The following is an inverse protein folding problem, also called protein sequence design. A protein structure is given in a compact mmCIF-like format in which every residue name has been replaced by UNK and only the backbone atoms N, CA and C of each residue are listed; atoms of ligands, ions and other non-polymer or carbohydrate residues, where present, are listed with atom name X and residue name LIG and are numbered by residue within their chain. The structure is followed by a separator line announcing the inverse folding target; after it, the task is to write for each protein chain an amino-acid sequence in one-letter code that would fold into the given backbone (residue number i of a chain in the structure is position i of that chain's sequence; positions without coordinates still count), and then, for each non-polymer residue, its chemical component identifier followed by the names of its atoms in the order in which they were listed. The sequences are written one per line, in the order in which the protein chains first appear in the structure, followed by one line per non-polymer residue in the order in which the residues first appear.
data_IF_171764650321
#
_entry.id   IF_171764650321
#
_cell.length_a   1.000
_cell.length_b   1.000
_cell.length_c   1.000
_cell.angle_alpha   90.00
_cell.angle_beta   90.00
_cell.angle_gamma   90.00
#
_symmetry.space_group_name_H-M   'P 1'
#
loop_
_entity.id
_entity.type
_entity.pdbx_description
1 polymer ?
#
# COMPACT_ATOMS: atom_id res chain seq x y z
N UNK A 1 6.82 9.62 2.50
CA UNK A 1 5.49 9.37 3.21
C UNK A 1 5.33 8.08 2.59
N UNK A 2 4.24 7.51 3.06
CA UNK A 2 3.92 5.95 2.70
C UNK A 2 2.58 5.23 2.00
N UNK A 3 2.05 4.74 1.78
CA UNK A 3 0.86 4.09 1.67
C UNK A 3 0.60 3.54 2.89
N UNK A 4 -0.61 3.00 3.30
CA UNK A 4 -1.59 2.48 4.57
C UNK A 4 -1.68 1.27 4.17
N UNK A 5 -1.95 0.37 5.43
CA UNK A 5 -2.60 -0.79 4.82
C UNK A 5 -3.51 -1.13 6.10
N UNK A 6 -5.08 -1.38 5.66
CA UNK A 6 -5.76 -1.75 6.66
C UNK A 6 -5.61 -3.47 6.76
N UNK A 7 -5.40 -3.45 7.87
CA UNK A 7 -4.89 -4.76 8.73
C UNK A 7 -6.39 -5.79 8.56
N UNK A 8 -7.42 -5.05 8.58
CA UNK A 8 -8.66 -5.73 8.61
C UNK A 8 -8.88 -6.34 7.94
N UNK A 9 -8.93 -5.72 6.37
CA UNK A 9 -9.05 -6.04 5.31
C UNK A 9 -8.58 -6.80 4.67
N UNK A 10 -6.99 -6.24 4.90
CA UNK A 10 -5.81 -7.13 4.22
C UNK A 10 -6.04 -8.80 4.37
N UNK A 11 -6.00 -9.48 3.31
CA UNK A 11 -6.29 -10.88 3.57
C UNK A 11 -5.14 -11.60 3.39
N UNK A 12 -3.51 -10.90 3.35
CA UNK A 12 -2.49 -11.39 3.00
C UNK A 12 -2.41 -12.17 1.37
N UNK A 13 -2.78 -11.59 0.29
CA UNK A 13 -2.71 -12.31 -1.10
C UNK A 13 -1.66 -11.88 -2.15
N UNK A 14 -0.62 -11.28 -1.29
CA UNK A 14 1.02 -10.90 -2.04
C UNK A 14 0.45 -10.44 -2.97
N UNK A 15 -0.43 -9.85 -3.85
CA UNK A 15 -0.58 -8.78 -4.98
C UNK A 15 0.27 -7.46 -4.94
N UNK A 16 -0.07 -6.60 -3.74
CA UNK A 16 0.76 -5.53 -3.72
C UNK A 16 2.34 -5.93 -3.53
N UNK A 17 2.65 -6.74 -2.82
CA UNK A 17 4.21 -6.79 -2.39
C UNK A 17 4.83 -7.72 -4.36
N UNK A 18 3.77 -8.14 -5.28
CA UNK A 18 4.18 -8.98 -6.38
C UNK A 18 4.52 -7.12 -7.32
N UNK A 19 3.67 -6.81 -7.44
CA UNK A 19 3.23 -5.22 -8.48
C UNK A 19 4.30 -4.34 -7.65
N UNK A 20 5.17 -4.27 -6.40
CA UNK A 20 5.72 -2.81 -6.19
C UNK A 20 7.11 -3.60 -6.94
N UNK A 21 7.19 -2.72 -7.56
CA UNK A 21 8.68 -2.06 -8.23
C UNK A 21 9.91 -1.99 -7.58
N UNK A 22 9.45 -1.33 -6.15
CA UNK A 22 10.41 -0.58 -5.23
C UNK A 22 10.48 -1.35 -4.31
N UNK A 23 9.82 -2.34 -4.15
CA UNK A 23 10.61 -3.68 -3.09
C UNK A 23 10.15 -3.41 -1.38
N UNK A 24 8.94 -2.34 -1.55
CA UNK A 24 8.78 -1.45 -0.50
C UNK A 24 7.47 -2.45 0.59
N UNK A 25 6.85 -3.45 -0.25
CA UNK A 25 6.31 -4.04 0.55
C UNK A 25 6.04 -5.28 0.92
N UNK A 26 6.46 -6.14 2.04
CA UNK A 26 6.43 -7.39 2.27
C UNK A 26 5.42 -8.23 2.68
N UNK A 27 4.80 -9.45 2.82
CA UNK A 27 3.71 -10.30 3.56
C UNK A 27 4.14 -11.29 4.58
N UNK A 28 3.77 -10.65 6.07
CA UNK A 28 4.14 -11.70 6.64
C UNK A 28 2.60 -11.87 7.64
N UNK A 29 3.18 -13.05 8.43
CA UNK A 29 1.62 -13.44 9.39
C UNK A 29 0.55 -13.13 8.59
N UNK A 30 0.36 -13.63 7.40
CA UNK A 30 -1.10 -12.99 6.34
C UNK A 30 -1.50 -11.78 6.40
N UNK A 31 -0.34 -10.51 6.64
CA UNK A 31 -0.85 -8.85 6.35
C UNK A 31 0.12 -8.36 5.75
N UNK A 32 0.14 -7.18 4.79
CA UNK A 32 1.03 -6.51 4.42
C UNK A 32 1.78 -5.81 5.13
N UNK A 33 2.99 -5.38 5.12
CA UNK A 33 3.50 -4.08 5.51
C UNK A 33 4.50 -3.90 5.10
N UNK A 34 4.66 -2.26 5.37
CA UNK A 34 4.93 -1.07 4.07
C UNK A 34 6.64 -0.64 4.70
N UNK A 35 7.64 -1.23 4.36
CA UNK A 35 8.68 -0.22 4.52
C UNK A 35 8.55 1.45 4.06
N UNK A 36 8.56 2.23 4.72
CA UNK A 36 7.98 3.61 4.58
C UNK A 36 9.53 4.30 3.23
N UNK A 37 10.61 4.07 3.81
CA UNK A 37 11.56 4.74 3.78
C UNK A 37 12.07 3.48 2.11
N UNK A 38 11.33 2.95 1.60
CA UNK A 38 10.98 2.53 0.16
C UNK A 38 10.06 2.80 -0.71
N UNK A 39 9.06 3.49 -0.18
CA UNK A 39 7.74 3.60 -1.01
C UNK A 39 8.55 4.94 -1.63
N UNK A 40 7.94 4.76 -3.25
CA UNK A 40 8.06 5.66 -4.04
C UNK A 40 6.43 6.51 -4.63
N UNK A 41 5.65 6.24 -3.65
CA UNK A 41 3.81 6.81 -3.89
C UNK A 41 3.43 6.15 -5.41
N UNK A 42 4.45 5.32 -6.16
CA UNK A 42 4.02 5.32 -7.43
C UNK A 42 2.09 4.43 -7.50
N UNK A 43 1.84 4.24 -6.35
CA UNK A 43 -0.10 4.07 -6.40
C UNK A 43 -0.21 2.69 -6.84
N UNK A 44 0.75 1.81 -7.40
CA UNK A 44 0.46 0.03 -8.10
C UNK A 44 -0.20 -0.79 -7.25
N UNK A 45 0.70 -0.73 -5.81
CA UNK A 45 -0.36 -1.62 -4.85
C UNK A 45 -1.99 -1.20 -4.49
N UNK A 46 -2.14 -0.03 -4.37
CA UNK A 46 -3.36 0.48 -4.19
C UNK A 46 -4.24 0.16 -5.51
N UNK A 47 -3.94 0.20 -6.48
CA UNK A 47 -4.96 -0.27 -7.77
C UNK A 47 -4.99 -1.86 -7.93
N UNK A 48 -4.38 -2.84 -7.18
CA UNK A 48 -3.59 -3.83 -6.84
C UNK A 48 -4.43 -4.88 -6.22
N UNK A 49 -4.83 -3.81 -5.05
CA UNK A 49 -5.34 -4.82 -4.26
C UNK A 49 -6.36 -5.20 -3.91
N UNK A 50 -7.31 -6.75 -4.43
CA UNK A 50 -8.48 -7.25 -4.72
C UNK A 50 -9.53 -6.78 -3.40
N UNK A 51 -9.08 -6.87 -2.17
CA UNK A 51 -9.83 -5.88 -1.02
C UNK A 51 -9.43 -4.72 -0.77
N UNK A 52 -8.77 -3.73 -1.30
CA UNK A 52 -8.63 -2.49 -0.90
C UNK A 52 -8.71 -2.05 -0.04
N UNK A 53 -7.67 -2.68 0.56
CA UNK A 53 -7.02 -2.36 1.63
C UNK A 53 -5.92 -1.62 1.91
N UNK A 54 -5.54 -0.88 0.77
CA UNK A 54 -4.38 0.08 0.64
C UNK A 54 -4.91 1.58 0.40
N UNK A 55 -4.79 2.35 1.01
CA UNK A 55 -4.83 3.35 0.63
C UNK A 55 -3.31 4.78 0.94
N UNK A 56 -3.34 6.35 0.41
CA UNK A 56 -2.57 7.16 0.30
C UNK A 56 -3.06 7.19 2.02
N UNK A 57 -1.74 8.34 2.22
CA UNK A 57 -2.66 8.61 3.42
C UNK A 57 -2.86 10.41 3.73
N UNK A 58 -3.74 10.19 4.82
CA UNK A 58 -4.77 11.02 4.80
C UNK A 58 -4.45 13.06 4.50
N UNK A 59 -3.15 13.11 4.67
CA UNK A 59 -2.66 14.59 4.10
C UNK A 59 -2.38 15.03 2.37
N UNK A 60 -2.04 13.59 1.79
CA UNK A 60 -2.19 13.68 0.10
C UNK A 60 -3.75 13.78 -0.21
N UNK A 61 -4.33 13.49 0.50
CA UNK A 61 -6.02 13.98 -0.23
C UNK A 61 -6.79 15.16 0.29
N UNK A 62 -5.52 15.94 0.69
CA UNK A 62 -5.88 17.30 1.30
C UNK A 62 -5.59 18.02 -0.41
N UNK A 63 -4.56 18.13 -0.94
CA UNK A 63 -3.67 18.39 -2.02
C UNK A 63 -4.50 18.16 -3.66
N UNK A 64 -5.46 17.67 -3.89
CA UNK A 64 -6.14 17.48 -5.05
C UNK A 64 -6.93 18.32 -5.54
N UNK A 65 -7.57 19.26 -4.56
CA UNK A 65 -8.53 20.05 -5.02
C UNK A 65 -8.17 21.52 -4.97
N UNK A 66 -6.84 22.09 -6.21
CA UNK A 66 -6.79 23.28 -6.56
C UNK A 66 -6.64 23.11 -8.20
#
# INVERSE_FOLDING_TARGET
MAVNVDKTRCIGCENCAAICAAGAIRVADGKAFVAEEKCVECCACIYDCPMEAITLPEEDLKHGKD
#
